data_IF_658603466892
#
_entry.id   IF_658603466892
#
_cell.length_a   1.000
_cell.length_b   1.000
_cell.length_c   1.000
_cell.angle_alpha   90.00
_cell.angle_beta   90.00
_cell.angle_gamma   90.00
#
_symmetry.space_group_name_H-M   'P 1'
#
loop_
_entity.id
_entity.type
_entity.pdbx_description
1 polymer ?
#
# COMPACT_ATOMS: atom_id res chain seq x y z
N UNK A 1 -3.89 1.54 -5.27
CA UNK A 1 -2.64 0.89 -4.50
C UNK A 1 -1.67 2.16 -5.17
N UNK A 2 -1.39 1.45 -6.78
CA UNK A 2 0.17 2.18 -7.57
C UNK A 2 0.33 3.72 -7.41
N UNK A 3 -0.82 4.25 -7.26
CA UNK A 3 -0.98 5.72 -7.02
C UNK A 3 -0.37 6.15 -6.01
N UNK A 4 -0.56 5.52 -4.68
CA UNK A 4 0.01 5.73 -3.40
C UNK A 4 1.21 5.47 -3.72
N UNK A 5 1.51 4.64 -4.29
CA UNK A 5 3.25 4.39 -4.19
C UNK A 5 4.56 5.11 -4.97
N UNK A 6 3.21 5.88 -6.20
CA UNK A 6 4.19 6.95 -6.67
C UNK A 6 3.97 8.00 -6.40
N UNK A 7 3.08 8.48 -5.53
CA UNK A 7 3.12 9.81 -4.85
C UNK A 7 3.92 9.66 -4.05
N UNK A 8 4.25 8.63 -2.75
CA UNK A 8 5.01 8.46 -1.89
C UNK A 8 6.88 9.04 -2.51
N UNK A 9 6.73 8.09 -3.65
CA UNK A 9 8.29 8.07 -3.93
C UNK A 9 8.61 9.21 -3.89
N UNK A 10 7.66 9.79 -5.04
CA UNK A 10 8.21 11.50 -5.11
C UNK A 10 7.95 12.34 -4.37
N UNK A 11 7.77 11.88 -2.60
CA UNK A 11 8.14 12.57 -1.88
C UNK A 11 9.44 13.15 -1.96
N UNK A 12 10.19 12.56 -2.05
CA UNK A 12 11.72 12.48 -1.99
C UNK A 12 12.40 13.37 -2.80
N UNK A 13 12.33 13.32 -4.10
CA UNK A 13 12.66 13.98 -5.25
C UNK A 13 11.82 13.50 -6.68
N UNK A 14 12.15 14.24 -7.52
CA UNK A 14 12.06 14.08 -8.67
C UNK A 14 12.95 12.60 -9.75
N UNK A 15 11.82 12.21 -10.60
CA UNK A 15 12.45 10.57 -11.20
C UNK A 15 11.96 10.87 -12.26
N UNK A 16 12.61 9.83 -13.20
CA UNK A 16 12.10 9.25 -14.37
C UNK A 16 10.69 8.08 -13.88
N UNK A 17 10.52 7.94 -14.77
CA UNK A 17 9.48 6.48 -14.96
C UNK A 17 9.69 4.99 -14.49
N UNK A 18 11.47 4.83 -14.60
CA UNK A 18 12.29 4.20 -15.15
C UNK A 18 12.78 3.85 -13.21
N UNK A 19 13.05 4.99 -12.80
CA UNK A 19 13.87 5.31 -11.39
C UNK A 19 12.65 5.19 -10.57
N UNK A 20 11.47 5.77 -10.74
CA UNK A 20 10.06 5.35 -9.81
C UNK A 20 10.03 3.61 -9.90
N UNK A 21 9.67 3.04 -10.47
CA UNK A 21 9.37 1.43 -10.98
C UNK A 21 10.65 1.13 -10.40
N UNK A 22 12.16 1.28 -10.22
CA UNK A 22 13.13 0.99 -9.70
C UNK A 22 12.71 0.95 -8.07
N UNK A 23 12.77 2.35 -7.32
CA UNK A 23 12.45 2.44 -6.34
C UNK A 23 10.84 1.72 -5.53
N UNK A 24 9.77 1.48 -6.35
CA UNK A 24 8.67 1.16 -5.76
C UNK A 24 9.35 -0.53 -5.70
N UNK A 25 9.68 -1.10 -6.62
CA UNK A 25 10.75 -2.52 -6.32
C UNK A 25 11.10 -2.63 -5.16
N UNK A 26 12.48 -1.56 -4.77
CA UNK A 26 13.13 -2.10 -3.81
C UNK A 26 12.42 -1.63 -2.46
N UNK A 27 11.13 -0.45 -2.40
CA UNK A 27 10.52 -0.48 -1.21
C UNK A 27 9.42 -1.44 -0.83
N UNK A 28 8.42 -2.06 -1.97
CA UNK A 28 7.38 -2.68 -1.44
C UNK A 28 7.22 -4.06 -2.34
N UNK A 29 8.70 -4.80 -2.81
CA UNK A 29 8.17 -5.74 -3.68
C UNK A 29 8.14 -7.18 -2.81
N UNK A 30 8.07 -6.99 -1.68
CA UNK A 30 8.06 -8.17 -0.35
C UNK A 30 6.49 -8.18 -0.17
N UNK A 31 5.69 -7.14 -0.88
CA UNK A 31 3.97 -7.37 -0.62
C UNK A 31 3.17 -7.07 -2.16
N UNK A 32 3.98 -6.61 -3.00
CA UNK A 32 3.34 -6.05 -4.37
C UNK A 32 4.38 -6.38 -5.24
N UNK A 33 3.62 -6.63 -6.62
CA UNK A 33 4.76 -6.84 -7.38
C UNK A 33 3.96 -6.10 -9.20
N UNK A 34 4.14 -4.44 -8.82
CA UNK A 34 3.58 -3.92 -9.95
C UNK A 34 4.40 -4.24 -11.59
N UNK A 35 3.41 -4.01 -12.77
CA UNK A 35 4.23 -4.27 -13.54
C UNK A 35 4.86 -3.27 -14.23
N UNK A 36 5.92 -2.99 -14.54
CA UNK A 36 6.10 -1.79 -15.67
C UNK A 36 5.20 -0.95 -16.33
N UNK A 37 4.60 -1.74 -17.08
CA UNK A 37 2.99 -1.74 -17.94
C UNK A 37 2.25 -0.87 -16.99
N UNK A 38 2.19 -1.00 -15.71
CA UNK A 38 1.08 -0.35 -15.17
C UNK A 38 1.09 1.26 -14.72
N UNK A 39 2.53 1.49 -14.49
CA UNK A 39 3.47 2.44 -14.27
C UNK A 39 2.43 3.65 -15.55
N UNK A 40 2.98 3.83 -16.57
CA UNK A 40 2.82 4.38 -17.49
C UNK A 40 1.05 5.34 -17.66
N UNK A 41 0.08 4.13 -17.36
CA UNK A 41 -1.47 4.44 -17.55
C UNK A 41 -1.58 5.65 -15.92
N UNK A 42 -0.70 4.96 -14.71
CA UNK A 42 -0.60 5.58 -13.53
C UNK A 42 -0.57 6.95 -13.70
N UNK A 43 0.90 7.11 -14.36
CA UNK A 43 1.14 8.57 -14.10
C UNK A 43 0.64 9.31 -15.27
N UNK A 44 0.03 9.36 -15.84
CA UNK A 44 -0.80 9.74 -17.01
C UNK A 44 -1.78 10.41 -16.29
N UNK A 45 -2.64 9.76 -15.25
CA UNK A 45 -3.96 9.86 -14.29
C UNK A 45 -3.27 10.81 -13.48
N UNK A 46 -2.50 10.29 -12.65
CA UNK A 46 -1.81 11.70 -11.87
C UNK A 46 -1.39 13.07 -12.64
N UNK A 47 -1.04 13.24 -13.69
CA UNK A 47 -0.40 14.54 -14.13
C UNK A 47 -1.69 15.26 -14.55
N UNK A 48 -2.77 14.23 -15.45
CA UNK A 48 -4.13 14.88 -15.66
C UNK A 48 -4.63 15.81 -14.48
N UNK A 49 -4.75 14.75 -13.13
CA UNK A 49 -5.46 15.24 -12.23
C UNK A 49 -4.33 16.40 -11.41
N UNK A 50 -3.15 16.49 -11.90
CA UNK A 50 -2.40 17.76 -11.71
C UNK A 50 -1.95 17.35 -9.66
N UNK A 51 -1.96 16.32 -9.33
CA UNK A 51 -1.65 15.61 -8.54
C UNK A 51 0.14 15.55 -8.56
N UNK A 52 0.93 14.84 -9.58
CA UNK A 52 2.18 15.30 -10.03
C UNK A 52 2.39 16.46 -11.39
N UNK A 53 3.47 16.80 -11.45
CA UNK A 53 4.09 17.43 -13.09
C UNK A 53 5.11 16.42 -13.75
N UNK A 54 5.40 17.02 -14.65
CA UNK A 54 6.28 16.34 -15.58
C UNK A 54 7.26 17.20 -16.89
N UNK A 55 8.55 17.14 -16.89
CA UNK A 55 9.20 18.15 -17.12
C UNK A 55 10.19 16.90 -18.12
N UNK A 56 10.20 18.10 -19.36
CA UNK A 56 11.13 17.17 -20.37
C UNK A 56 12.69 17.75 -20.12
N UNK A 57 13.88 17.05 -19.45
CA UNK A 57 14.76 17.87 -19.62
C UNK A 57 16.08 16.94 -20.25
N UNK A 58 16.65 17.67 -21.15
CA UNK A 58 17.99 17.05 -22.00
C UNK A 58 19.12 17.46 -21.45
N UNK A 59 19.50 15.91 -21.28
CA UNK A 59 20.80 15.67 -20.18
C UNK A 59 21.97 16.09 -21.23
N UNK A 60 23.38 17.06 -20.80
CA UNK A 60 24.46 16.87 -21.92
C UNK A 60 24.91 16.28 -22.81
N UNK A 61 24.45 15.19 -22.77
CA UNK A 61 24.73 13.52 -23.69
C UNK A 61 23.46 13.73 -24.97
N UNK A 62 22.40 14.70 -25.04
CA UNK A 62 21.27 15.29 -25.93
C UNK A 62 20.36 13.72 -25.31
N UNK A 63 20.68 13.15 -24.40
CA UNK A 63 19.08 12.11 -24.07
C UNK A 63 18.11 13.32 -23.14
N UNK A 64 16.89 12.73 -24.29
CA UNK A 64 15.76 13.37 -23.40
C UNK A 64 14.99 12.30 -22.30
N UNK A 65 15.26 13.10 -21.23
CA UNK A 65 14.19 12.70 -20.14
C UNK A 65 13.06 13.24 -19.62
N UNK A 66 12.02 12.29 -19.41
CA UNK A 66 11.32 12.98 -18.21
C UNK A 66 11.14 12.94 -16.80
N UNK A 67 10.89 13.93 -16.22
CA UNK A 67 11.37 13.87 -15.17
C UNK A 67 9.79 14.10 -14.66
N UNK A 68 9.67 13.33 -13.12
CA UNK A 68 8.03 13.48 -12.67
C UNK A 68 8.13 14.16 -11.36
N UNK A 69 7.51 15.15 -11.21
CA UNK A 69 7.88 15.49 -9.34
C UNK A 69 6.52 15.44 -8.85
N UNK A 70 5.91 15.59 -7.48
CA UNK A 70 4.62 15.64 -6.57
C UNK A 70 4.77 16.70 -6.30
N UNK A 71 3.32 17.60 -6.77
CA UNK A 71 2.64 18.49 -6.37
C UNK A 71 2.47 19.13 -5.02
N UNK A 72 1.56 20.16 -4.22
CA UNK A 72 0.60 20.49 -3.10
C UNK A 72 -0.24 19.16 -3.30
N UNK A 73 -1.30 19.32 -4.12
CA UNK A 73 -2.67 18.39 -4.77
C UNK A 73 -1.70 17.45 -4.03
N UNK A 74 -0.81 16.78 -4.56
CA UNK A 74 -0.53 15.26 -4.84
C UNK A 74 0.01 15.05 -3.75
N UNK A 75 0.48 15.61 -2.64
CA UNK A 75 0.88 16.09 -1.37
C UNK A 75 -0.70 15.48 -0.35
N UNK A 76 -1.73 16.32 -0.83
CA UNK A 76 -3.26 15.85 -0.25
C UNK A 76 -3.54 14.76 -0.72
N UNK A 77 -3.27 14.22 -1.96
CA UNK A 77 -3.83 12.80 -2.53
C UNK A 77 -3.17 11.63 -1.59
N UNK A 78 -2.33 12.05 -1.50
CA UNK A 78 -1.45 10.80 -1.00
C UNK A 78 -1.72 10.55 0.31
N UNK A 79 -2.12 11.59 1.12
CA UNK A 79 -2.74 11.81 2.90
C UNK A 79 -4.44 10.89 2.07
N UNK A 80 -4.88 11.22 1.95
CA UNK A 80 -6.36 10.64 1.17
C UNK A 80 -6.01 9.11 1.35
N UNK A 81 -5.12 8.49 0.16
CA UNK A 81 -5.19 7.11 -0.38
C UNK A 81 -4.86 6.39 0.99
N UNK A 82 -3.67 7.06 2.09
CA UNK A 82 -2.94 6.59 3.02
C UNK A 82 -4.46 6.04 4.03
N UNK A 83 -5.64 6.90 4.25
CA UNK A 83 -6.81 6.74 5.30
C UNK A 83 -8.01 6.32 3.99
N UNK A 84 -7.82 5.87 3.23
CA UNK A 84 -8.98 5.31 2.46
C UNK A 84 -9.57 3.91 3.05
N UNK A 85 -10.46 3.84 2.47
CA UNK A 85 -10.91 1.99 3.74
C UNK A 85 -10.41 1.64 2.88
N UNK A 86 -9.97 0.20 2.97
CA UNK A 86 -9.38 -1.15 2.99
C UNK A 86 -10.36 -2.25 2.25
N UNK A 87 -10.06 -3.18 1.20
CA UNK A 87 -11.07 -3.92 0.17
C UNK A 87 -11.29 -4.76 1.08
N UNK A 88 -12.56 -5.04 1.29
CA UNK A 88 -12.94 -6.41 1.52
C UNK A 88 -12.28 -7.56 0.97
N UNK A 89 -12.11 -7.53 0.29
CA UNK A 89 -10.83 -8.88 -0.20
C UNK A 89 -9.96 -9.66 0.41
N UNK A 90 -9.80 -10.05 1.20
CA UNK A 90 -8.63 -10.09 2.67
C UNK A 90 -7.18 -10.47 1.74
N UNK A 91 -7.10 -11.14 0.38
CA UNK A 91 -5.47 -10.68 -0.38
C UNK A 91 -5.25 -9.53 -0.24
N UNK A 92 -6.31 -8.91 -0.86
CA UNK A 92 -6.13 -7.44 -1.22
C UNK A 92 -5.85 -6.44 0.37
N UNK A 93 -6.57 -6.59 1.18
CA UNK A 93 -6.28 -6.32 2.01
C UNK A 93 -5.20 -6.48 2.83
N UNK A 94 -4.64 -7.57 2.77
CA UNK A 94 -3.09 -7.57 3.11
C UNK A 94 -2.28 -7.00 2.73
N UNK A 95 -2.35 -6.94 1.35
CA UNK A 95 -1.21 -6.11 0.21
C UNK A 95 -1.46 -5.04 0.54
N UNK A 96 -2.42 -4.07 0.60
CA UNK A 96 -2.96 -2.61 1.09
C UNK A 96 -2.20 -2.50 2.18
N UNK A 97 -2.77 -2.70 3.19
CA UNK A 97 -1.97 -2.68 4.91
C UNK A 97 -0.28 -2.43 4.87
N UNK A 98 -0.10 -3.32 4.81
CA UNK A 98 1.64 -3.49 3.97
C UNK A 98 1.90 -2.10 3.54
N UNK A 99 1.64 -2.09 2.18
CA UNK A 99 1.89 -0.76 1.81
C UNK A 99 1.60 0.21 2.52
N UNK A 100 0.68 0.67 2.96
CA UNK A 100 -0.13 1.72 3.75
C UNK A 100 0.98 2.04 5.12
N UNK A 101 1.00 0.92 5.64
CA UNK A 101 2.17 1.02 7.10
C UNK A 101 3.25 1.10 6.51
N UNK A 102 4.10 1.02 5.63
CA UNK A 102 5.04 0.83 5.18
C UNK A 102 5.36 2.62 4.74
N UNK A 103 4.17 3.32 4.43
CA UNK A 103 4.20 4.56 4.07
C UNK A 103 4.03 5.64 5.56
N UNK A 104 3.13 5.12 6.22
CA UNK A 104 2.42 5.60 7.68
C UNK A 104 3.65 6.85 8.04
N UNK A 105 4.97 6.96 8.09
CA UNK A 105 5.74 7.84 8.19
C UNK A 105 5.33 9.70 7.73
N UNK A 106 4.09 9.33 6.99
CA UNK A 106 3.94 10.68 6.26
C UNK A 106 2.92 11.25 6.63
N UNK A 107 1.78 10.48 7.50
CA UNK A 107 0.88 10.14 8.40
C UNK A 107 1.52 11.41 9.50
N UNK A 108 0.51 11.70 10.66
CA UNK A 108 1.06 12.24 11.86
C UNK A 108 -0.64 12.28 12.26
N UNK A 109 -0.70 12.45 13.71
CA UNK A 109 -1.79 12.93 14.58
C UNK A 109 -2.85 12.01 14.14
N UNK A 110 -4.36 12.59 13.66
CA UNK A 110 -5.08 11.62 13.74
C UNK A 110 -5.03 10.78 12.52
N UNK A 111 -4.79 11.48 11.72
CA UNK A 111 -4.83 10.66 9.97
C UNK A 111 -3.80 9.04 10.39
N UNK A 112 -2.52 9.39 11.11
CA UNK A 112 -1.99 8.07 11.62
C UNK A 112 -3.11 7.19 12.59
N UNK A 113 -3.38 7.94 13.46
CA UNK A 113 -4.52 7.06 14.22
C UNK A 113 -5.27 6.24 13.52
N UNK A 114 -5.67 7.05 12.64
CA UNK A 114 -7.39 6.57 11.24
C UNK A 114 -6.93 5.69 10.50
N UNK A 115 -5.11 5.70 9.98
CA UNK A 115 -4.49 4.41 9.36
C UNK A 115 -4.29 3.27 10.08
N UNK A 116 -4.19 2.89 11.78
CA UNK A 116 -4.15 1.96 12.50
C UNK A 116 -5.57 1.49 13.13
N UNK A 117 -6.43 2.41 13.46
CA UNK A 117 -7.70 2.09 13.73
C UNK A 117 -8.18 0.85 12.41
N UNK A 118 -8.10 1.39 11.44
CA UNK A 118 -8.46 0.64 10.36
C UNK A 118 -7.87 -0.53 9.81
N UNK A 119 -6.30 -0.31 10.00
CA UNK A 119 -6.16 -1.82 10.17
C UNK A 119 -6.28 -2.79 11.29
N UNK A 120 -6.41 -2.78 11.97
CA UNK A 120 -7.31 -3.69 13.64
C UNK A 120 -8.32 -4.01 12.54
N UNK A 121 -9.51 -3.10 12.86
CA UNK A 121 -10.66 -3.20 12.65
C UNK A 121 -10.93 -4.23 11.52
N UNK A 122 -10.24 -4.46 10.16
CA UNK A 122 -10.31 -5.15 8.87
C UNK A 122 -9.53 -6.56 9.40
N UNK A 123 -8.20 -6.75 10.09
CA UNK A 123 -7.81 -7.76 10.68
C UNK A 123 -8.19 -8.07 11.91
N UNK A 124 -9.20 -7.81 12.59
CA UNK A 124 -9.92 -8.02 13.64
C UNK A 124 -11.03 -9.24 12.67
N UNK A 125 -11.78 -8.30 12.01
CA UNK A 125 -12.83 -8.68 10.80
C UNK A 125 -12.08 -10.19 10.01
N UNK A 126 -11.26 -9.94 9.38
CA UNK A 126 -10.91 -11.44 8.44
C UNK A 126 -10.56 -12.80 9.45
N UNK A 127 -9.99 -12.36 10.62
CA UNK A 127 -9.59 -12.85 11.69
C UNK A 127 -11.15 -13.69 11.95
N UNK A 128 -11.94 -13.01 12.31
CA UNK A 128 -13.02 -13.64 13.02
C UNK A 128 -13.45 -14.45 12.08
N UNK A 129 -13.56 -13.87 10.17
CA UNK A 129 -14.10 -15.05 9.65
C UNK A 129 -13.56 -16.22 9.36
N UNK A 130 -12.25 -16.25 9.03
CA UNK A 130 -11.43 -17.39 9.76
C UNK A 130 -11.56 -18.52 10.44
N UNK A 131 -11.74 -17.63 11.45
CA UNK A 131 -12.31 -18.58 13.20
C UNK A 131 -13.65 -19.17 12.64
N UNK A 132 -14.29 -18.68 12.59
CA UNK A 132 -15.77 -18.74 11.78
C UNK A 132 -15.63 -20.20 11.04
N UNK A 133 -14.97 -19.75 9.57
CA UNK A 133 -14.80 -21.34 8.77
C UNK A 133 -14.45 -22.80 9.99
N UNK A 134 -13.29 -22.56 10.68
CA UNK A 134 -12.70 -23.76 12.27
C UNK A 134 -13.53 -24.35 12.51
N UNK A 135 -14.82 -23.42 12.94
CA UNK A 135 -15.90 -23.66 13.80
C UNK A 135 -16.88 -24.59 13.09
N UNK A 136 -16.70 -24.46 11.81
CA UNK A 136 -18.25 -24.95 11.53
C UNK A 136 -18.36 -26.37 10.98
N UNK A 137 -19.32 -26.73 12.54
CA UNK A 137 -20.07 -28.14 12.29
C UNK A 137 -20.35 -29.16 11.33
N UNK A 138 -20.66 -27.89 10.42
CA UNK A 138 -21.65 -28.33 8.84
C UNK A 138 -20.74 -28.73 8.27
N UNK A 139 -19.46 -28.17 7.95
CA UNK A 139 -18.66 -27.99 6.49
C UNK A 139 -16.92 -28.07 7.24
N UNK A 140 -16.78 -29.70 8.25
CA UNK A 140 -15.75 -29.90 8.80
C UNK A 140 -14.35 -29.65 7.87
N UNK A 141 -13.26 -28.68 8.58
CA UNK A 141 -12.33 -28.92 7.33
C UNK A 141 -11.65 -30.12 7.62
N UNK A 142 -11.00 -30.48 6.98
CA UNK A 142 -9.36 -31.37 6.51
C UNK A 142 -8.22 -30.70 7.57
N UNK A 143 -7.62 -32.15 7.59
CA UNK A 143 -6.33 -31.46 8.32
C UNK A 143 -5.41 -30.36 7.71
N UNK A 144 -5.36 -30.55 6.13
CA UNK A 144 -4.65 -29.26 5.68
C UNK A 144 -5.18 -27.93 5.37
N UNK A 145 -6.19 -28.05 5.20
CA UNK A 145 -7.36 -26.47 5.15
C UNK A 145 -7.31 -26.40 6.96
N UNK A 146 -7.27 -26.58 7.63
CA UNK A 146 -7.17 -26.72 9.31
C UNK A 146 -5.90 -25.01 9.38
N UNK A 147 -4.55 -25.86 9.25
CA UNK A 147 -3.73 -26.18 8.89
C UNK A 147 -2.92 -24.54 8.10
N UNK A 148 -3.75 -24.50 6.99
CA UNK A 148 -4.10 -23.05 6.19
C UNK A 148 -4.44 -21.94 7.28
N UNK A 149 -5.64 -22.32 7.54
CA UNK A 149 -6.70 -21.31 8.57
C UNK A 149 -6.05 -20.96 9.61
N UNK A 150 -5.03 -21.80 10.25
CA UNK A 150 -4.57 -21.57 11.70
C UNK A 150 -3.38 -20.40 11.67
N UNK A 151 -2.94 -20.61 10.30
CA UNK A 151 -1.74 -19.96 9.73
C UNK A 151 -2.04 -18.27 8.86
N UNK A 152 -3.50 -18.40 8.71
CA UNK A 152 -3.89 -17.28 7.90
C UNK A 152 -4.76 -16.69 9.47
N UNK A 153 -5.09 -17.17 10.67
CA UNK A 153 -5.83 -16.55 12.13
C UNK A 153 -4.05 -15.82 12.42
N UNK A 154 -2.47 -16.41 12.57
CA UNK A 154 -1.53 -15.98 12.62
C UNK A 154 -1.11 -14.57 12.29
N UNK A 155 -1.18 -14.83 10.66
CA UNK A 155 -1.25 -13.62 10.24
C UNK A 155 -1.88 -12.09 10.55
N UNK A 156 -2.79 -12.65 10.80
CA UNK A 156 -4.05 -11.29 10.91
C UNK A 156 -3.61 -11.39 12.61
N UNK A 157 -3.37 -12.34 13.67
CA UNK A 157 -3.24 -11.39 14.82
C UNK A 157 -1.72 -10.79 14.64
N UNK A 158 -0.20 -11.06 14.12
CA UNK A 158 0.61 -10.52 13.71
C UNK A 158 0.72 -9.18 13.09
N UNK A 159 -0.01 -9.57 12.28
CA UNK A 159 -0.59 -7.62 11.82
C UNK A 159 -1.19 -6.48 12.75
N UNK A 160 -2.03 -7.31 13.45
CA UNK A 160 -2.39 -6.68 14.67
C UNK A 160 -1.66 -6.05 16.01
N UNK A 161 -0.80 -6.76 16.22
CA UNK A 161 0.14 -6.76 17.67
C UNK A 161 1.31 -5.82 16.93
N UNK A 162 1.54 -6.20 15.64
CA UNK A 162 2.73 -5.10 14.74
C UNK A 162 2.02 -3.44 14.89
N UNK A 163 0.78 -3.56 14.69
CA UNK A 163 -0.09 -2.08 14.76
C UNK A 163 0.09 -1.66 15.94
N UNK A 164 -0.32 -2.11 17.33
CA UNK A 164 -0.16 -1.75 18.38
C UNK A 164 1.10 -1.52 19.38
N UNK A 165 2.13 -2.28 18.78
CA UNK A 165 4.17 -1.91 18.94
C UNK A 165 4.00 -0.36 18.15
N UNK A 166 3.10 -0.32 16.84
CA UNK A 166 4.00 0.59 16.74
C UNK A 166 2.78 2.71 17.66
N UNK A 167 1.63 2.02 18.20
CA UNK A 167 0.71 3.14 19.08
C UNK A 167 1.85 3.43 20.70
N UNK A 168 2.70 2.36 20.93
CA UNK A 168 3.18 2.51 21.98
C UNK A 168 4.70 3.29 21.90
N UNK A 169 5.01 3.68 20.86
CA UNK A 169 6.11 4.97 20.31
C UNK A 169 5.98 6.06 20.92
#
# INVERSE_FOLDING_TARGET
MIDLMILYILLKKDLTMYSIHKRIMEYFRAYTNPSFGALKPALVRLERNKFITAEKIMSDGGKLSIFYSITKDGMKELNNLLIKPFSNNPLQFLSDARVKLSCASFLSGEGLQELFDEVKANALFHKANAEKILADEYTPTDFYQRIVLDNTICEYKNLISMVEGFEKK
#
